data_IF_463416832367
#
_entry.id   IF_463416832367
#
_cell.length_a   1.000
_cell.length_b   1.000
_cell.length_c   1.000
_cell.angle_alpha   90.00
_cell.angle_beta   90.00
_cell.angle_gamma   90.00
#
_symmetry.space_group_name_H-M   'P 1'
#
loop_
_entity.id
_entity.type
_entity.pdbx_description
1 polymer ?
#
# COMPACT_ATOMS: atom_id res chain seq x y z
N UNK A 1 -31.98 23.04 -47.57
CA UNK A 1 -31.12 22.44 -46.47
C UNK A 1 -30.27 22.98 -45.68
N UNK A 2 -30.64 22.57 -44.23
CA UNK A 2 -30.37 22.89 -43.16
C UNK A 2 -29.53 21.91 -42.21
N UNK A 3 -28.09 21.93 -42.08
CA UNK A 3 -27.75 21.16 -41.52
C UNK A 3 -28.05 21.36 -39.80
N UNK A 4 -28.31 20.14 -39.18
CA UNK A 4 -28.36 20.07 -37.87
C UNK A 4 -26.63 19.80 -37.42
N UNK A 5 -26.00 20.81 -36.85
CA UNK A 5 -24.70 20.65 -36.35
C UNK A 5 -24.92 20.28 -34.48
N UNK A 6 -25.35 19.16 -34.37
CA UNK A 6 -25.06 18.28 -32.87
C UNK A 6 -23.62 18.86 -32.52
N UNK A 7 -23.51 19.45 -31.61
CA UNK A 7 -22.28 20.03 -30.54
C UNK A 7 -22.60 19.32 -29.62
N UNK A 8 -22.39 18.31 -29.20
CA UNK A 8 -22.44 17.46 -28.00
C UNK A 8 -21.86 17.75 -27.49
N UNK A 9 -21.32 19.10 -26.46
CA UNK A 9 -20.44 19.55 -25.36
C UNK A 9 -20.22 18.56 -24.04
N UNK A 10 -19.69 17.64 -24.03
CA UNK A 10 -19.49 17.95 -22.70
C UNK A 10 -19.54 18.93 -21.80
N UNK A 11 -20.37 19.61 -21.25
CA UNK A 11 -21.04 20.58 -20.25
C UNK A 11 -20.47 19.60 -18.73
N UNK A 12 -19.35 19.83 -18.14
CA UNK A 12 -18.97 19.84 -17.01
C UNK A 12 -20.17 20.70 -15.92
N UNK A 13 -20.78 19.77 -15.00
CA UNK A 13 -21.91 20.36 -14.15
C UNK A 13 -20.95 21.37 -13.42
N UNK A 14 -21.40 22.53 -13.36
CA UNK A 14 -20.58 23.05 -12.33
C UNK A 14 -20.94 22.67 -10.89
N UNK A 15 -19.93 22.23 -10.51
CA UNK A 15 -19.54 21.13 -8.98
C UNK A 15 -20.21 22.34 -8.21
N UNK A 16 -21.68 22.22 -7.66
CA UNK A 16 -21.78 23.10 -6.35
C UNK A 16 -21.03 23.06 -5.17
N UNK A 17 -21.35 24.14 -4.30
CA UNK A 17 -21.23 23.82 -2.84
C UNK A 17 -21.57 22.46 -2.06
N UNK A 18 -22.69 21.71 -2.22
CA UNK A 18 -23.71 20.42 -1.99
C UNK A 18 -22.90 19.65 -2.32
N UNK A 19 -22.43 19.76 -4.08
CA UNK A 19 -21.65 18.10 -4.59
C UNK A 19 -20.72 17.90 -3.96
N UNK A 20 -20.12 19.33 -3.78
CA UNK A 20 -18.59 18.99 -2.75
C UNK A 20 -18.93 18.39 -1.33
N UNK A 21 -19.60 19.03 -0.71
CA UNK A 21 -20.16 17.98 0.50
C UNK A 21 -20.46 16.66 0.44
N UNK A 22 -21.17 16.03 -0.25
CA UNK A 22 -21.38 14.74 -0.60
C UNK A 22 -20.21 13.79 -0.97
N UNK A 23 -19.65 14.74 -1.97
CA UNK A 23 -18.36 13.83 -1.90
C UNK A 23 -17.71 14.02 -0.81
N UNK A 24 -17.17 15.36 -0.30
CA UNK A 24 -16.77 14.74 1.17
C UNK A 24 -17.26 13.74 2.51
N UNK A 25 -18.97 13.80 2.26
CA UNK A 25 -19.23 13.20 2.78
C UNK A 25 -18.71 11.74 2.73
N UNK A 26 -18.57 10.67 1.46
CA UNK A 26 -18.57 9.98 0.86
C UNK A 26 -17.03 9.18 0.91
N UNK A 27 -15.89 10.24 1.07
CA UNK A 27 -14.57 10.18 1.04
C UNK A 27 -14.60 9.83 2.54
N UNK A 28 -14.95 10.91 4.06
CA UNK A 28 -14.82 10.31 5.46
C UNK A 28 -15.55 9.32 5.39
N UNK A 29 -16.75 8.56 4.96
CA UNK A 29 -17.27 7.43 5.35
C UNK A 29 -16.42 6.22 4.63
N UNK A 30 -16.22 6.58 3.12
CA UNK A 30 -15.05 5.49 3.19
C UNK A 30 -13.63 5.25 3.89
N UNK A 31 -13.14 6.28 4.42
CA UNK A 31 -12.02 6.07 4.78
C UNK A 31 -12.37 5.68 6.19
N UNK A 32 -13.28 5.52 7.28
CA UNK A 32 -13.90 5.03 8.67
C UNK A 32 -14.38 3.98 8.07
N UNK A 33 -14.98 3.29 7.32
CA UNK A 33 -15.57 2.27 6.70
C UNK A 33 -14.11 1.40 6.55
N UNK A 34 -12.63 1.98 5.85
CA UNK A 34 -11.43 1.40 5.39
C UNK A 34 -11.16 1.05 7.11
N UNK A 35 -11.10 1.86 8.06
CA UNK A 35 -10.51 1.69 9.54
C UNK A 35 -11.37 1.16 11.13
N UNK A 36 -12.83 0.62 10.59
CA UNK A 36 -13.61 -0.25 11.24
C UNK A 36 -12.86 -1.46 11.12
N UNK A 37 -12.52 -2.08 12.78
CA UNK A 37 -11.62 -3.54 13.17
C UNK A 37 -12.76 -4.13 12.87
N UNK A 38 -12.24 -4.97 12.17
CA UNK A 38 -13.29 -6.44 11.82
C UNK A 38 -13.82 -7.33 13.01
N UNK A 39 -14.66 -7.73 12.82
CA UNK A 39 -15.93 -8.30 14.11
C UNK A 39 -15.24 -9.13 14.95
N UNK A 40 -14.56 -10.13 14.46
CA UNK A 40 -13.83 -10.74 15.32
C UNK A 40 -12.47 -10.06 16.60
N UNK A 41 -11.96 -8.91 16.45
CA UNK A 41 -11.42 -8.02 16.89
C UNK A 41 -12.35 -7.84 18.24
N UNK A 42 -10.64 -7.44 19.21
CA UNK A 42 -11.75 -7.21 20.55
C UNK A 42 -12.22 -5.41 20.71
N UNK A 43 -13.46 -5.49 21.26
CA UNK A 43 -14.35 -4.28 21.34
C UNK A 43 -13.67 -3.44 21.99
N UNK A 44 -12.49 -3.44 22.58
CA UNK A 44 -11.96 -2.09 22.90
C UNK A 44 -10.57 -1.49 21.98
N UNK A 45 -11.07 -2.06 20.59
CA UNK A 45 -9.95 -1.23 19.53
C UNK A 45 -10.91 -0.35 19.22
N UNK A 46 -10.91 0.73 19.50
CA UNK A 46 -11.69 2.14 18.52
C UNK A 46 -11.40 2.09 17.10
N UNK A 47 -12.23 2.47 16.55
CA UNK A 47 -11.78 3.33 15.05
C UNK A 47 -11.34 4.20 14.94
N UNK A 48 -10.44 3.96 13.99
CA UNK A 48 -9.37 5.02 14.16
C UNK A 48 -9.18 5.49 12.46
N UNK A 49 -9.55 6.37 11.97
CA UNK A 49 -9.52 7.13 10.71
C UNK A 49 -7.60 6.37 10.29
N UNK A 50 -6.87 7.11 11.10
CA UNK A 50 -5.52 7.13 10.53
C UNK A 50 -4.64 5.35 10.34
N UNK A 51 -5.41 4.79 10.86
CA UNK A 51 -4.88 3.02 10.99
C UNK A 51 -4.82 2.10 9.56
N UNK A 52 -5.83 2.48 9.03
CA UNK A 52 -6.21 2.41 7.52
C UNK A 52 -6.72 0.56 7.54
N UNK A 53 -6.91 -0.06 6.56
CA UNK A 53 -7.64 -1.66 6.45
C UNK A 53 -6.40 -2.51 7.75
N UNK A 54 -7.58 -3.32 8.23
CA UNK A 54 -6.99 -4.37 9.25
C UNK A 54 -7.39 -5.39 9.19
N UNK A 55 -6.77 -6.52 9.78
CA UNK A 55 -7.26 -7.79 9.60
C UNK A 55 -6.94 -8.39 11.14
N UNK A 56 -7.52 -9.16 11.22
CA UNK A 56 -7.57 -10.28 12.68
C UNK A 56 -6.13 -11.38 12.90
N UNK A 57 -5.28 -10.43 14.03
CA UNK A 57 -4.34 -11.35 14.47
C UNK A 57 -4.49 -12.89 15.42
N UNK A 58 -4.78 -13.84 14.87
CA UNK A 58 -4.95 -14.83 16.24
C UNK A 58 -3.82 -15.59 16.68
N UNK A 59 -3.45 -14.76 17.47
CA UNK A 59 -2.28 -15.48 18.53
C UNK A 59 -2.69 -16.95 18.88
N UNK A 60 -1.64 -17.55 19.00
CA UNK A 60 -1.34 -19.33 19.20
C UNK A 60 -0.87 -19.12 20.52
N UNK A 61 -0.66 -19.86 21.55
CA UNK A 61 0.45 -20.30 22.22
C UNK A 61 0.90 -21.97 22.57
N UNK A 62 1.66 -21.85 23.12
CA UNK A 62 2.12 -23.73 23.32
C UNK A 62 2.03 -23.90 24.89
N UNK A 63 1.34 -24.62 25.16
CA UNK A 63 1.30 -25.23 27.12
C UNK A 63 1.58 -26.48 26.73
N UNK A 64 2.16 -26.72 28.19
CA UNK A 64 2.52 -28.06 28.63
C UNK A 64 0.93 -28.17 29.15
N UNK A 65 0.28 -29.64 29.23
CA UNK A 65 -0.58 -30.57 29.41
C UNK A 65 -0.54 -31.64 29.77
N UNK A 66 -0.78 -31.77 30.82
CA UNK A 66 -0.44 -33.53 31.09
C UNK A 66 -0.36 -34.59 30.18
N UNK A 67 -0.81 -34.19 29.14
CA UNK A 67 -0.83 -35.29 28.12
C UNK A 67 0.24 -34.98 26.68
N UNK A 68 1.24 -33.81 26.96
CA UNK A 68 1.73 -33.05 26.27
C UNK A 68 1.68 -31.89 25.77
N UNK A 69 3.13 -31.55 25.30
CA UNK A 69 2.51 -29.88 23.96
C UNK A 69 1.54 -29.84 23.81
N UNK A 70 0.43 -29.19 23.89
CA UNK A 70 -0.50 -28.69 22.76
C UNK A 70 -0.37 -27.11 22.78
N UNK A 71 -0.91 -26.83 21.30
CA UNK A 71 -0.96 -25.68 21.27
C UNK A 71 -2.65 -24.86 21.01
N UNK A 72 -2.97 -23.95 21.59
CA UNK A 72 -4.31 -23.15 21.76
C UNK A 72 -4.20 -21.87 21.46
N UNK A 73 -5.46 -21.61 20.88
CA UNK A 73 -5.68 -19.67 21.23
C UNK A 73 -5.44 -19.02 22.49
N UNK A 74 -4.44 -18.08 22.45
CA UNK A 74 -3.92 -17.43 23.14
C UNK A 74 -4.85 -16.29 23.84
N UNK A 75 -5.51 -16.36 22.95
CA UNK A 75 -6.93 -15.13 23.13
C UNK A 75 -8.01 -15.63 23.38
N UNK A 76 -9.14 -14.94 23.66
CA UNK A 76 -10.69 -15.42 24.07
C UNK A 76 -11.13 -15.50 22.51
N UNK A 77 -12.15 -15.72 22.44
CA UNK A 77 -13.17 -15.29 21.32
C UNK A 77 -13.62 -14.26 21.28
N UNK A 78 -13.31 -13.17 20.25
CA UNK A 78 -13.88 -11.74 20.41
C UNK A 78 -12.80 -10.93 21.09
N UNK A 79 -11.57 -11.08 21.38
CA UNK A 79 -10.85 -10.55 21.84
C UNK A 79 -9.41 -10.60 21.05
N UNK A 80 -9.24 -10.90 20.16
CA UNK A 80 -8.41 -11.05 18.89
C UNK A 80 -7.69 -9.38 18.86
N UNK A 81 -6.80 -9.21 19.13
CA UNK A 81 -6.00 -8.44 18.50
C UNK A 81 -5.97 -8.05 16.98
N UNK A 82 -5.75 -6.67 16.51
CA UNK A 82 -5.68 -6.44 14.93
C UNK A 82 -4.24 -5.74 14.50
N UNK A 83 -3.75 -6.51 13.13
CA UNK A 83 -2.87 -6.27 12.45
C UNK A 83 -3.36 -5.32 11.27
N UNK A 84 -2.44 -4.13 10.71
CA UNK A 84 -2.42 -3.44 9.95
C UNK A 84 -2.53 -4.09 8.67
N UNK A 85 -3.05 -4.01 7.75
CA UNK A 85 -2.72 -5.03 6.21
C UNK A 85 -2.39 -4.21 4.92
N UNK A 86 -1.58 -4.55 4.42
CA UNK A 86 -0.63 -3.55 3.11
C UNK A 86 -1.62 -4.13 1.82
N UNK A 87 -0.55 -3.33 1.10
CA UNK A 87 -1.18 -3.94 -0.29
C UNK A 87 -1.01 -5.12 -0.38
N UNK A 88 -0.08 -5.98 -0.72
CA UNK A 88 0.40 -7.75 -0.29
C UNK A 88 -0.84 -8.37 0.22
N UNK A 89 -1.12 -8.11 1.36
CA UNK A 89 -2.15 -8.62 2.29
C UNK A 89 -3.83 -8.41 1.56
N UNK A 90 -3.81 -7.42 1.12
CA UNK A 90 -4.91 -7.63 0.07
C UNK A 90 -5.09 -7.81 -0.83
N UNK A 91 -4.40 -7.48 -2.24
CA UNK A 91 -3.98 -8.46 -2.74
C UNK A 91 -3.97 -10.39 -3.55
N UNK A 92 -3.54 -10.81 -2.20
CA UNK A 92 -3.30 -12.31 -1.30
C UNK A 92 -5.03 -12.87 -1.00
N UNK A 93 -5.67 -11.80 -0.07
CA UNK A 93 -6.51 -11.83 0.40
C UNK A 93 -8.10 -11.96 -0.78
N UNK A 94 -7.60 -10.89 -2.24
CA UNK A 94 -8.87 -11.04 -3.22
C UNK A 94 -8.22 -12.12 -4.04
N UNK A 95 -7.11 -12.45 -3.84
CA UNK A 95 -6.41 -13.59 -4.96
C UNK A 95 -7.64 -14.96 -4.00
N UNK A 96 -7.25 -14.71 -2.60
CA UNK A 96 -7.62 -16.21 -1.98
C UNK A 96 -9.19 -16.56 -2.20
N UNK A 97 -9.75 -15.39 -2.25
CA UNK A 97 -11.29 -15.26 -2.27
C UNK A 97 -12.10 -15.87 -3.46
N UNK A 98 -11.00 -15.43 -4.88
CA UNK A 98 -11.47 -16.05 -6.35
C UNK A 98 -10.70 -17.53 -6.52
N UNK A 99 -9.87 -17.87 -5.83
CA UNK A 99 -9.21 -19.17 -5.70
C UNK A 99 -8.35 -19.63 -4.30
N UNK A 100 -9.33 -20.57 -3.16
CA UNK A 100 -9.10 -20.67 -2.14
C UNK A 100 -7.74 -21.43 -2.14
N UNK A 101 -7.42 -22.49 -3.36
CA UNK A 101 -6.35 -23.56 -3.08
C UNK A 101 -5.15 -23.07 -4.43
N UNK A 102 -5.16 -22.02 -5.18
CA UNK A 102 -4.45 -21.36 -5.81
C UNK A 102 -3.38 -21.10 -5.24
N UNK A 103 -2.00 -21.04 -5.93
CA UNK A 103 -0.76 -20.44 -5.57
C UNK A 103 -0.53 -19.22 -4.88
N UNK A 104 0.16 -18.73 -4.03
CA UNK A 104 0.53 -17.65 -3.23
C UNK A 104 0.96 -16.31 -4.64
N UNK A 105 0.02 -15.24 -4.38
CA UNK A 105 0.27 -14.21 -5.79
C UNK A 105 1.92 -13.82 -5.72
N UNK A 106 2.24 -13.54 -4.33
CA UNK A 106 3.53 -13.33 -4.12
C UNK A 106 4.41 -14.31 -3.04
N UNK A 107 6.00 -14.25 -3.65
CA UNK A 107 6.76 -14.75 -2.52
C UNK A 107 6.78 -14.16 -1.38
N UNK A 108 7.31 -14.99 0.04
CA UNK A 108 7.47 -14.53 1.21
C UNK A 108 8.34 -13.55 0.90
N UNK A 109 9.86 -13.91 0.58
CA UNK A 109 10.91 -13.13 0.21
C UNK A 109 10.65 -11.29 -0.40
N UNK A 110 9.54 -11.82 -1.79
CA UNK A 110 9.08 -10.94 -2.31
C UNK A 110 8.27 -9.63 -1.69
N UNK A 111 7.47 -10.04 -0.58
CA UNK A 111 6.73 -9.48 0.03
C UNK A 111 7.77 -8.46 1.23
N UNK A 112 8.38 -9.36 1.85
CA UNK A 112 9.67 -8.94 2.54
C UNK A 112 11.00 -7.57 2.00
N UNK A 113 10.81 -8.02 0.81
CA UNK A 113 11.55 -6.81 0.28
C UNK A 113 10.92 -5.57 -0.37
N UNK A 114 10.04 -5.78 -0.54
CA UNK A 114 8.81 -4.95 -0.58
C UNK A 114 8.54 -3.76 0.79
N UNK A 115 8.46 -4.27 1.85
CA UNK A 115 7.98 -4.62 3.16
C UNK A 115 9.54 -3.36 3.59
N UNK A 116 10.64 -3.81 3.56
CA UNK A 116 12.24 -3.32 3.68
C UNK A 116 12.18 -1.92 2.79
N UNK A 117 11.86 -1.59 1.88
CA UNK A 117 11.74 -0.97 0.97
C UNK A 117 11.04 0.27 1.50
N UNK A 118 10.01 -0.18 1.58
CA UNK A 118 8.44 1.06 2.14
C UNK A 118 9.32 1.58 3.45
N UNK A 119 9.81 0.36 4.45
CA UNK A 119 10.01 0.93 5.85
C UNK A 119 11.33 2.04 5.73
N UNK A 120 12.19 2.21 4.54
CA UNK A 120 13.54 2.43 4.24
C UNK A 120 13.16 3.91 3.70
N UNK A 121 11.91 4.07 2.35
CA UNK A 121 11.72 5.38 2.06
C UNK A 121 11.09 6.00 2.89
N UNK A 122 10.29 5.34 4.15
CA UNK A 122 9.47 6.45 5.20
C UNK A 122 10.79 6.80 5.76
N UNK A 123 11.63 6.05 6.45
CA UNK A 123 12.72 6.52 7.17
C UNK A 123 13.55 7.84 5.93
N UNK A 124 13.74 7.42 5.35
CA UNK A 124 14.78 8.49 4.44
C UNK A 124 13.72 9.88 4.33
N UNK A 125 12.02 9.97 3.62
CA UNK A 125 11.27 10.80 3.40
C UNK A 125 11.26 11.56 5.13
N UNK A 126 11.07 11.29 5.95
CA UNK A 126 11.54 12.03 7.69
C UNK A 126 12.34 12.12 8.04
N UNK A 127 13.92 12.07 7.71
CA UNK A 127 15.05 12.31 7.95
C UNK A 127 15.49 13.41 7.98
N UNK A 128 14.25 14.62 7.16
CA UNK A 128 14.53 15.94 7.21
C UNK A 128 13.81 16.49 8.09
N UNK A 129 12.91 15.98 9.19
CA UNK A 129 11.61 16.28 10.23
C UNK A 129 12.48 16.58 11.33
N UNK A 130 13.16 17.33 11.22
CA UNK A 130 13.87 17.23 12.97
C UNK A 130 12.94 17.81 13.79
N UNK A 131 12.37 16.65 15.01
CA UNK A 131 11.17 17.01 15.68
C UNK A 131 12.01 17.60 17.06
N UNK A 132 12.34 18.49 16.78
CA UNK A 132 13.33 19.49 18.22
C UNK A 132 12.32 19.67 18.99
N UNK A 133 12.04 18.80 20.04
CA UNK A 133 11.63 18.95 21.50
C UNK A 133 12.31 19.57 22.60
N UNK A 134 11.68 20.96 22.92
CA UNK A 134 12.74 22.35 23.21
C UNK A 134 12.66 21.54 24.87
N UNK A 135 11.31 20.74 25.26
CA UNK A 135 11.22 20.10 26.46
C UNK A 135 12.41 19.04 26.71
N UNK A 136 12.31 18.34 26.05
CA UNK A 136 13.67 17.43 26.18
C UNK A 136 15.33 17.64 26.17
N UNK A 137 15.86 19.17 26.51
CA UNK A 137 17.12 19.30 26.58
C UNK A 137 18.02 19.28 27.26
N UNK A 138 17.59 19.14 28.41
CA UNK A 138 18.18 17.88 30.08
C UNK A 138 18.76 16.84 29.71
N UNK A 139 19.84 17.28 28.92
CA UNK A 139 21.00 15.99 28.85
C UNK A 139 21.10 15.28 27.44
N UNK A 140 21.72 15.27 26.27
CA UNK A 140 22.16 14.59 25.54
C UNK A 140 23.34 15.06 25.29
N UNK A 141 24.89 14.52 25.46
CA UNK A 141 26.31 14.64 25.45
C UNK A 141 26.00 13.47 24.11
N UNK A 142 26.81 13.95 22.93
CA UNK A 142 27.61 13.52 22.54
C UNK A 142 27.52 12.12 21.08
N UNK A 143 26.13 12.75 20.50
CA UNK A 143 25.20 11.98 19.76
C UNK A 143 25.26 12.28 17.88
N UNK A 144 26.01 12.97 17.73
CA UNK A 144 25.62 14.48 16.47
C UNK A 144 26.20 13.62 15.48
N UNK A 145 27.11 12.77 15.35
CA UNK A 145 28.01 12.22 14.12
C UNK A 145 27.17 11.13 13.93
N UNK A 146 26.91 10.29 14.71
CA UNK A 146 26.55 8.53 14.80
C UNK A 146 24.89 9.24 13.74
N UNK A 147 24.06 10.18 13.83
CA UNK A 147 22.63 9.87 13.53
C UNK A 147 23.18 10.47 11.79
N UNK A 148 23.99 11.40 11.72
CA UNK A 148 24.48 11.96 10.55
C UNK A 148 24.88 10.74 9.74
N UNK A 149 25.21 9.87 10.14
CA UNK A 149 26.17 8.66 9.98
C UNK A 149 25.03 7.56 9.13
N UNK A 150 24.26 7.43 9.96
CA UNK A 150 22.85 6.44 10.01
C UNK A 150 21.89 6.86 8.65
N UNK A 151 21.93 7.97 8.26
CA UNK A 151 20.86 9.01 7.73
C UNK A 151 21.74 9.14 6.08
N UNK A 152 23.13 9.14 6.33
CA UNK A 152 23.76 8.66 4.89
C UNK A 152 23.71 7.64 4.46
N UNK A 153 23.68 6.51 5.65
CA UNK A 153 23.64 5.36 5.51
C UNK A 153 22.52 4.66 4.69
N UNK A 154 21.29 4.90 5.08
CA UNK A 154 19.94 5.39 4.31
C UNK A 154 19.66 5.72 3.17
N UNK A 155 19.79 6.55 3.32
CA UNK A 155 19.65 7.98 1.87
C UNK A 155 20.70 6.58 0.55
N UNK A 156 21.48 6.32 0.94
CA UNK A 156 22.38 5.18 -0.05
C UNK A 156 22.19 4.14 -0.40
N UNK A 157 22.07 3.40 1.17
CA UNK A 157 20.68 1.88 0.44
C UNK A 157 19.31 2.27 -0.28
N UNK A 158 18.65 3.31 0.03
CA UNK A 158 17.41 3.48 -0.78
C UNK A 158 17.96 4.02 -2.20
N UNK A 159 19.00 4.77 -2.43
CA UNK A 159 19.67 5.18 -3.53
C UNK A 159 19.75 3.58 -4.46
N UNK A 160 20.34 2.72 -3.90
CA UNK A 160 20.89 1.10 -4.25
C UNK A 160 19.58 0.55 -4.98
N UNK A 161 18.27 0.60 -4.01
CA UNK A 161 16.94 0.15 -4.30
C UNK A 161 16.35 0.73 -5.42
N UNK A 162 16.69 2.13 -5.23
CA UNK A 162 15.98 2.78 -6.57
C UNK A 162 16.48 2.26 -8.03
N UNK A 163 17.54 2.45 -7.81
CA UNK A 163 18.33 1.54 -8.94
C UNK A 163 18.44 0.32 -9.13
N UNK A 164 18.19 -0.63 -8.42
CA UNK A 164 17.61 -2.25 -8.61
C UNK A 164 16.37 -2.23 -9.16
N UNK A 165 15.62 -1.40 -8.86
CA UNK A 165 13.77 -1.34 -9.16
C UNK A 165 14.39 -0.98 -10.73
N UNK A 166 15.11 -0.24 -11.25
CA UNK A 166 15.14 0.57 -12.87
C UNK A 166 14.07 1.58 -13.19
N UNK A 167 13.92 1.53 -14.47
CA UNK A 167 13.08 3.08 -14.77
C UNK A 167 12.29 2.36 -16.08
N UNK A 168 12.12 1.17 -16.34
CA UNK A 168 11.30 0.18 -17.57
C UNK A 168 10.08 0.52 -17.59
N UNK A 169 9.49 0.72 -18.54
CA UNK A 169 7.93 1.33 -18.79
C UNK A 169 7.74 -0.38 -18.81
N UNK A 170 6.69 -0.38 -18.10
CA UNK A 170 5.81 -1.63 -17.69
C UNK A 170 4.65 -1.80 -19.06
N UNK A 171 3.73 -0.14 -18.51
CA UNK A 171 2.36 -0.28 -19.84
C UNK A 171 3.12 1.31 -19.89
N UNK A 172 2.74 1.08 -21.65
CA UNK A 172 2.47 2.37 -22.12
C UNK A 172 1.19 2.34 -23.58
N UNK A 173 0.55 3.48 -23.55
CA UNK A 173 -0.66 3.25 -24.83
C UNK A 173 0.22 3.15 -26.03
N UNK A 174 -0.15 1.99 -27.08
CA UNK A 174 -0.09 1.71 -28.09
C UNK A 174 0.12 3.41 -28.97
N UNK A 175 -0.61 3.92 -28.73
CA UNK A 175 -1.49 5.35 -29.71
C UNK A 175 -1.96 6.47 -28.60
N UNK A 176 -1.22 7.24 -28.70
CA UNK A 176 -1.80 8.56 -27.92
C UNK A 176 -3.05 9.57 -28.43
N UNK A 177 -4.18 9.32 -28.39
CA UNK A 177 -5.40 10.24 -28.88
C UNK A 177 -5.12 10.80 -27.89
N UNK A 178 -6.11 12.16 -28.48
CA UNK A 178 -6.05 13.17 -27.25
C UNK A 178 -6.59 13.09 -26.51
N UNK A 179 -7.87 11.83 -26.44
CA UNK A 179 -9.03 11.73 -25.52
C UNK A 179 -8.22 10.37 -24.97
N UNK A 180 -7.00 9.97 -25.22
CA UNK A 180 -6.93 8.54 -24.49
C UNK A 180 -6.40 9.14 -22.53
N UNK A 181 -7.40 8.51 -22.13
CA UNK A 181 -7.03 8.84 -20.44
C UNK A 181 -5.55 7.77 -20.07
N UNK A 182 -5.49 6.63 -20.68
CA UNK A 182 -4.24 6.05 -20.18
C UNK A 182 -2.79 6.54 -20.00
N UNK A 183 -2.52 6.30 -19.13
CA UNK A 183 -0.88 6.83 -18.79
C UNK A 183 0.17 5.74 -18.54
N UNK A 184 1.72 6.00 -19.13
CA UNK A 184 2.42 5.21 -18.94
C UNK A 184 2.57 5.01 -17.44
N UNK A 185 3.03 3.90 -16.79
CA UNK A 185 2.77 3.02 -15.51
C UNK A 185 4.79 2.32 -16.06
N UNK A 186 5.85 3.00 -14.90
CA UNK A 186 6.97 2.69 -15.17
C UNK A 186 7.27 1.55 -13.84
N UNK A 187 8.33 0.64 -13.62
CA UNK A 187 8.74 -0.36 -12.97
C UNK A 187 8.36 0.34 -11.52
N UNK A 188 9.60 1.52 -11.33
CA UNK A 188 9.49 2.31 -10.27
C UNK A 188 7.92 2.65 -9.70
N UNK A 189 7.25 3.45 -10.32
CA UNK A 189 5.75 3.93 -9.99
C UNK A 189 5.17 3.07 -9.65
N UNK A 190 5.66 1.81 -10.50
CA UNK A 190 4.40 0.53 -9.58
C UNK A 190 4.83 0.25 -8.68
N UNK A 191 6.36 -0.03 -7.83
CA UNK A 191 6.70 -0.24 -6.88
C UNK A 191 5.91 0.83 -5.61
N UNK A 192 6.41 1.74 -5.71
CA UNK A 192 6.38 3.23 -5.10
C UNK A 192 4.82 3.07 -4.78
N UNK A 193 3.86 2.98 -5.65
CA UNK A 193 2.44 2.91 -5.92
C UNK A 193 1.94 1.65 -4.36
N UNK A 194 2.73 0.44 -4.92
CA UNK A 194 2.36 -0.66 -4.09
C UNK A 194 3.01 -0.53 -2.82
N UNK A 195 4.14 -0.38 -2.63
CA UNK A 195 4.90 -0.17 -1.20
C UNK A 195 4.77 0.49 -0.26
N UNK A 196 4.94 1.70 -1.11
CA UNK A 196 5.04 2.84 -0.17
C UNK A 196 3.59 3.68 -0.25
N UNK A 197 2.21 3.67 -1.19
CA UNK A 197 1.33 4.28 -1.42
C UNK A 197 0.02 3.20 -0.61
N UNK A 198 0.66 1.89 -0.43
CA UNK A 198 0.01 0.84 -0.21
C UNK A 198 -1.30 0.80 -1.36
N UNK A 199 -1.13 0.90 -2.56
CA UNK A 199 -2.34 0.47 -3.41
C UNK A 199 -2.10 -0.45 -4.12
N UNK A 200 -3.29 -1.58 -4.48
CA UNK A 200 -3.28 -2.58 -4.89
C UNK A 200 -3.11 -2.45 -6.13
N UNK A 201 -2.17 -3.56 -7.53
CA UNK A 201 -2.60 -3.03 -8.72
C UNK A 201 -3.61 -2.74 -9.67
N UNK A 202 -4.72 -2.96 -8.86
CA UNK A 202 -6.19 -2.69 -9.95
C UNK A 202 -6.35 -1.43 -9.50
N UNK A 203 -5.99 -0.76 -7.94
CA UNK A 203 -6.04 0.70 -7.83
C UNK A 203 -5.29 1.36 -8.76
N UNK A 204 -4.33 0.95 -8.86
CA UNK A 204 -3.19 1.84 -9.37
C UNK A 204 -3.70 2.18 -10.77
N UNK A 205 -3.78 0.80 -11.70
CA UNK A 205 -4.45 0.69 -12.94
C UNK A 205 -5.67 1.24 -13.14
N UNK A 206 -6.35 1.57 -12.16
CA UNK A 206 -7.53 2.50 -12.20
C UNK A 206 -7.46 4.09 -12.22
N UNK A 207 -6.53 4.66 -11.45
CA UNK A 207 -5.41 5.52 -10.63
C UNK A 207 -5.03 6.14 -12.64
N UNK A 208 -4.53 5.25 -12.88
CA UNK A 208 -3.72 5.74 -14.25
C UNK A 208 -4.68 5.13 -15.84
N UNK A 209 -5.71 5.15 -15.99
CA UNK A 209 -6.75 5.34 -16.93
C UNK A 209 -7.08 4.01 -17.54
N UNK A 210 -6.38 2.61 -16.85
CA UNK A 210 -6.38 1.69 -17.71
C UNK A 210 -7.77 0.77 -17.12
N UNK A 211 -8.40 0.27 -18.54
CA UNK A 211 -9.49 -1.05 -18.11
C UNK A 211 -8.95 -2.18 -17.03
N UNK A 212 -10.03 -2.80 -16.52
CA UNK A 212 -10.52 -4.15 -15.95
C UNK A 212 -9.68 -5.24 -16.82
N UNK A 213 -8.69 -5.71 -17.47
CA UNK A 213 -8.35 -6.50 -18.56
C UNK A 213 -7.14 -7.56 -18.13
N UNK A 214 -7.21 -8.82 -18.18
CA UNK A 214 -5.83 -9.55 -17.99
C UNK A 214 -4.30 -9.56 -18.82
N UNK A 215 -4.40 -8.56 -19.90
CA UNK A 215 -3.94 -8.41 -20.62
C UNK A 215 -2.44 -6.76 -20.23
N UNK A 216 -3.50 -6.28 -19.28
CA UNK A 216 -3.43 -5.48 -18.62
C UNK A 216 -2.24 -5.66 -16.91
N UNK A 217 -3.16 -6.80 -16.12
CA UNK A 217 -2.51 -7.24 -15.03
C UNK A 217 -1.80 -8.08 -14.88
N UNK A 218 -1.54 -9.14 -16.38
CA UNK A 218 0.08 -10.12 -16.42
C UNK A 218 0.90 -9.42 -16.01
N UNK A 219 1.71 -8.29 -17.39
CA UNK A 219 2.72 -7.73 -17.37
C UNK A 219 3.30 -6.54 -16.07
N UNK A 220 2.18 -6.01 -15.11
CA UNK A 220 1.93 -5.35 -13.89
C UNK A 220 2.16 -5.91 -12.81
N UNK A 221 1.56 -7.63 -13.16
CA UNK A 221 2.77 -8.31 -11.84
C UNK A 221 3.95 -8.99 -11.76
N UNK A 222 4.40 -9.44 -13.09
CA UNK A 222 5.16 -9.61 -13.69
C UNK A 222 6.14 -8.54 -13.39
N UNK A 223 6.46 -7.67 -13.71
CA UNK A 223 7.11 -6.71 -13.38
C UNK A 223 7.77 -5.75 -12.21
N UNK A 224 6.48 -6.41 -11.06
CA UNK A 224 6.49 -6.04 -9.84
C UNK A 224 7.29 -7.43 -9.15
N UNK A 225 6.94 -8.52 -9.52
CA UNK A 225 8.01 -10.22 -9.09
C UNK A 225 9.18 -9.27 -9.04
N UNK A 226 9.37 -9.14 -10.64
CA UNK A 226 10.93 -8.97 -11.02
C UNK A 226 11.73 -7.80 -10.48
N UNK A 227 10.87 -6.84 -10.19
CA UNK A 227 11.59 -5.67 -9.31
C UNK A 227 11.63 -6.05 -7.85
N UNK A 228 10.77 -6.59 -7.08
CA UNK A 228 11.20 -7.44 -5.99
C UNK A 228 12.40 -8.82 -5.68
N UNK A 229 12.32 -9.38 -6.67
CA UNK A 229 13.41 -9.88 -6.52
C UNK A 229 14.71 -9.31 -6.72
N UNK A 230 15.05 -8.36 -7.65
CA UNK A 230 16.22 -7.29 -7.58
C UNK A 230 16.11 -6.92 -6.49
N UNK A 231 15.25 -6.46 -5.68
CA UNK A 231 15.53 -5.67 -4.39
C UNK A 231 15.92 -6.99 -3.21
N UNK A 232 15.43 -7.85 -3.00
CA UNK A 232 15.40 -8.94 -2.65
C UNK A 232 17.05 -9.65 -3.05
N UNK A 233 17.98 -9.40 -3.42
CA UNK A 233 19.08 -9.80 -3.96
C UNK A 233 20.31 -9.14 -3.37
N UNK A 234 19.61 -7.60 -2.94
CA UNK A 234 20.60 -6.71 -2.44
C UNK A 234 21.14 -7.06 -1.03
#
# INVERSE_FOLDING_TARGET
MSQHFSLLGLTARPVTGKDRLSEEVDRVQALLDGAQPPADCSPEIPVAPGRGPMRVLRQYETVMTPSGLRTRRATAEGFHPAATVDAFDRMELQARRRDPEGPALFTVAQVEAGRVYAALAERVEAAGVKCSSIEGQAKAGDGSSSWIDAVIHDIQRYRRMLRAIGGEVVLAPQRRRADDPRRTIRARQLVDAVCVQSMTINELRRQYGWADTQRTRGPLREALCGALDRLYAL
#
